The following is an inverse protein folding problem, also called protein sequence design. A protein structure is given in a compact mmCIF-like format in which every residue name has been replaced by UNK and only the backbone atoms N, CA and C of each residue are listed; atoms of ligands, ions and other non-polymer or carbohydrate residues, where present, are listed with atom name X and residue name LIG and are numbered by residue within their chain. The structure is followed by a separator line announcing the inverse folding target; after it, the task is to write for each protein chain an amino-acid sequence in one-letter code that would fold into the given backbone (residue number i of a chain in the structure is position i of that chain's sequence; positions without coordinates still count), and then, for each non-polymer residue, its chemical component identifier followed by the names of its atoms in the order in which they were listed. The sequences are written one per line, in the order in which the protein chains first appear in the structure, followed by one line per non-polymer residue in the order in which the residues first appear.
data_IF_521456784207
#
_entry.id   IF_521456784207
#
_cell.length_a   1.000
_cell.length_b   1.000
_cell.length_c   1.000
_cell.angle_alpha   90.00
_cell.angle_beta   90.00
_cell.angle_gamma   90.00
#
_symmetry.space_group_name_H-M   'P 1'
#
loop_
_entity.id
_entity.type
_entity.pdbx_description
1 polymer ?
#
# COMPACT_ATOMS: atom_id res chain seq x y z
N UNK A 1 19.78 -2.25 3.20
CA UNK A 1 18.41 -1.37 3.62
C UNK A 1 17.55 -1.86 4.32
N UNK A 2 16.82 -3.02 3.84
CA UNK A 2 15.32 -3.35 4.38
C UNK A 2 15.78 -4.37 5.32
N UNK A 3 16.98 -4.97 5.61
CA UNK A 3 17.67 -6.05 6.61
C UNK A 3 18.08 -5.06 7.61
N UNK A 4 18.94 -3.85 7.49
CA UNK A 4 19.04 -2.75 8.98
C UNK A 4 17.83 -2.35 8.80
N UNK A 5 16.71 -2.00 8.14
CA UNK A 5 15.75 -1.26 8.03
C UNK A 5 14.90 -2.42 9.90
N UNK A 6 14.58 -3.55 9.30
CA UNK A 6 13.92 -4.42 10.14
C UNK A 6 14.41 -4.69 11.06
N UNK A 7 16.02 -4.86 11.55
CA UNK A 7 16.54 -5.37 12.67
C UNK A 7 16.67 -3.68 13.40
N UNK A 8 17.01 -2.62 13.05
CA UNK A 8 16.66 -1.49 13.80
C UNK A 8 15.31 -0.86 14.57
N UNK A 9 14.10 -1.15 13.72
CA UNK A 9 13.10 -1.00 14.22
C UNK A 9 12.63 -1.88 15.27
N UNK A 10 12.84 -3.67 15.10
CA UNK A 10 13.25 -4.69 16.15
C UNK A 10 13.88 -4.55 17.33
N UNK A 11 15.04 -3.14 17.33
CA UNK A 11 15.80 -3.13 18.64
C UNK A 11 14.89 -1.69 19.41
N UNK A 12 14.45 -0.65 18.38
CA UNK A 12 13.69 0.15 18.85
C UNK A 12 12.30 -0.19 19.22
N UNK A 13 11.91 -1.55 19.03
CA UNK A 13 10.26 -1.40 19.90
C UNK A 13 11.15 -2.66 21.14
N UNK A 14 11.49 -2.97 21.01
CA UNK A 14 12.17 -4.18 22.31
C UNK A 14 12.05 -4.01 23.59
N UNK A 15 11.86 -2.01 24.09
CA UNK A 15 12.17 -1.95 25.02
C UNK A 15 10.35 -2.01 25.44
N UNK A 16 9.49 -1.71 24.20
CA UNK A 16 7.89 -1.91 24.19
C UNK A 16 7.90 -3.05 23.64
N UNK A 17 8.47 -4.25 24.34
CA UNK A 17 7.83 -5.69 24.21
C UNK A 17 7.76 -5.83 25.47
N UNK A 18 6.43 -6.87 25.51
CA UNK A 18 5.83 -7.23 26.80
C UNK A 18 6.18 -9.09 26.48
N UNK A 19 7.27 -9.21 27.15
CA UNK A 19 7.81 -10.68 27.13
C UNK A 19 6.79 -11.40 27.99
N UNK A 20 5.70 -11.01 28.88
CA UNK A 20 4.79 -11.87 29.37
C UNK A 20 3.68 -12.39 29.05
N UNK A 21 3.44 -12.00 27.40
CA UNK A 21 2.37 -12.01 26.52
C UNK A 21 2.84 -12.73 25.40
N UNK A 22 3.73 -13.89 25.23
CA UNK A 22 4.35 -14.16 24.48
C UNK A 22 3.21 -15.19 24.23
N UNK A 23 3.11 -15.66 22.70
CA UNK A 23 2.11 -16.51 22.11
C UNK A 23 1.65 -17.78 22.62
N UNK A 24 1.20 -18.46 23.36
CA UNK A 24 0.77 -19.47 24.28
C UNK A 24 0.83 -20.73 23.16
N UNK A 25 -0.16 -20.40 21.97
CA UNK A 25 -0.68 -21.48 20.98
C UNK A 25 0.60 -21.76 19.71
N UNK A 26 0.81 -22.85 19.59
CA UNK A 26 2.30 -23.04 17.85
C UNK A 26 0.94 -21.96 17.21
N UNK A 27 -0.20 -22.31 16.62
CA UNK A 27 -0.61 -21.31 15.67
C UNK A 27 -0.47 -20.23 15.13
N UNK A 28 -0.32 -19.28 16.70
CA UNK A 28 0.01 -17.70 16.70
C UNK A 28 1.79 -17.74 16.15
N UNK A 29 2.62 -18.38 16.46
CA UNK A 29 3.99 -18.41 16.32
C UNK A 29 3.55 -18.92 14.05
N UNK A 30 2.97 -19.40 14.25
CA UNK A 30 2.70 -19.59 12.50
C UNK A 30 1.98 -17.94 11.83
N UNK A 31 1.32 -17.49 12.36
CA UNK A 31 0.99 -15.74 11.97
C UNK A 31 1.94 -15.13 12.10
N UNK A 32 3.22 -15.26 13.14
CA UNK A 32 4.43 -14.17 12.80
C UNK A 32 4.80 -14.82 11.99
N UNK A 33 5.25 -16.28 11.82
CA UNK A 33 5.65 -16.46 10.42
C UNK A 33 5.64 -16.24 9.04
N UNK A 34 4.33 -16.23 8.61
CA UNK A 34 3.44 -15.89 7.72
C UNK A 34 3.81 -14.81 7.48
N UNK A 35 3.57 -14.05 8.49
CA UNK A 35 3.82 -11.88 8.38
C UNK A 35 4.82 -12.20 8.33
N UNK A 36 6.00 -12.44 8.51
CA UNK A 36 7.94 -12.37 8.76
C UNK A 36 7.80 -12.63 6.67
N UNK A 37 7.61 -13.81 6.55
CA UNK A 37 8.05 -14.37 5.27
C UNK A 37 7.25 -14.06 4.23
N UNK A 38 5.99 -14.26 4.26
CA UNK A 38 4.97 -14.11 2.99
C UNK A 38 4.73 -12.81 2.93
N UNK A 39 4.14 -12.33 3.93
CA UNK A 39 3.93 -10.60 3.72
C UNK A 39 5.53 -9.45 3.99
N UNK A 40 6.38 -9.45 4.41
CA UNK A 40 7.26 -9.17 4.24
C UNK A 40 8.54 -9.39 3.42
N UNK A 41 8.66 -10.62 3.35
CA UNK A 41 10.05 -11.49 2.86
C UNK A 41 9.25 -11.38 1.59
N UNK A 42 8.55 -12.22 1.08
CA UNK A 42 8.51 -12.34 -0.40
C UNK A 42 7.94 -11.14 -0.95
N UNK A 43 7.37 -10.43 -0.49
CA UNK A 43 6.72 -9.08 -0.86
C UNK A 43 8.03 -8.16 -1.21
N UNK A 44 9.18 -8.32 -1.02
CA UNK A 44 10.33 -7.62 -0.75
C UNK A 44 10.99 -8.13 -2.30
N UNK A 45 11.19 -9.34 -2.05
CA UNK A 45 11.52 -10.06 -3.58
C UNK A 45 10.86 -9.84 -4.68
N UNK A 46 9.63 -9.85 -4.77
CA UNK A 46 8.77 -9.49 -5.53
C UNK A 46 8.70 -7.92 -5.88
N UNK A 47 8.96 -7.32 -5.00
CA UNK A 47 9.03 -5.63 -5.30
C UNK A 47 10.52 -5.00 -5.99
N UNK A 48 11.47 -5.87 -5.31
CA UNK A 48 12.90 -5.56 -5.94
C UNK A 48 13.32 -6.53 -7.12
N UNK A 49 12.30 -7.39 -7.63
CA UNK A 49 12.04 -8.68 -8.77
C UNK A 49 11.39 -7.18 -9.75
N UNK A 50 10.47 -6.74 -9.47
CA UNK A 50 9.46 -5.61 -10.50
C UNK A 50 10.43 -4.04 -10.40
N UNK A 51 10.96 -3.84 -9.82
CA UNK A 51 12.16 -2.44 -9.67
C UNK A 51 12.93 -2.85 -10.97
N UNK A 52 13.06 -4.01 -11.40
CA UNK A 52 14.39 -4.45 -12.24
C UNK A 52 13.62 -4.60 -13.58
N UNK A 53 11.82 -4.47 -13.44
CA UNK A 53 11.23 -4.61 -14.86
C UNK A 53 10.13 -3.38 -14.95
N UNK A 54 10.74 -2.40 -14.50
CA UNK A 54 9.05 -0.84 -14.32
C UNK A 54 10.24 -0.22 -14.98
N UNK A 55 9.92 -0.25 -16.55
CA UNK A 55 9.81 1.33 -16.81
C UNK A 55 8.68 2.26 -16.76
N UNK A 56 8.85 3.48 -16.21
CA UNK A 56 8.41 4.66 -15.91
C UNK A 56 6.68 4.97 -16.38
N UNK A 57 5.80 3.76 -16.90
CA UNK A 57 4.82 3.77 -17.26
C UNK A 57 3.77 3.16 -16.37
N UNK A 58 4.60 2.28 -15.30
CA UNK A 58 3.90 1.64 -14.07
C UNK A 58 3.58 2.65 -13.40
N UNK A 59 3.91 3.39 -12.69
CA UNK A 59 4.05 4.93 -11.56
C UNK A 59 2.13 4.46 -11.13
N UNK A 60 1.27 4.73 -12.29
CA UNK A 60 -0.19 5.29 -11.84
C UNK A 60 -0.85 3.37 -11.66
N UNK A 61 -0.60 2.37 -12.18
CA UNK A 61 -0.86 1.07 -12.59
C UNK A 61 -0.63 0.34 -11.62
N UNK A 62 0.63 0.45 -10.68
CA UNK A 62 0.68 0.13 -9.41
C UNK A 62 0.35 0.98 -7.95
N UNK A 63 -0.05 2.28 -8.24
CA UNK A 63 -0.87 2.79 -7.51
C UNK A 63 -2.26 2.75 -6.89
N UNK A 64 -2.70 2.18 -8.04
CA UNK A 64 -3.92 1.95 -8.01
C UNK A 64 -4.55 -0.24 -7.39
N UNK A 65 -3.59 -0.48 -7.79
CA UNK A 65 -3.47 -2.41 -7.53
C UNK A 65 -3.49 -2.09 -6.05
N UNK A 66 -3.14 -1.31 -5.20
CA UNK A 66 -2.91 -1.64 -3.43
C UNK A 66 -3.93 -1.20 -3.57
N UNK A 67 -5.06 -0.48 -3.73
CA UNK A 67 -6.53 0.18 -3.01
C UNK A 67 -7.23 -1.00 -3.46
N UNK A 68 -7.05 -0.95 -4.74
CA UNK A 68 -8.18 -2.32 -5.41
C UNK A 68 -8.16 -3.58 -4.49
N UNK A 69 -6.90 -4.13 -4.46
CA UNK A 69 -6.48 -5.47 -3.46
C UNK A 69 -7.17 -5.55 -2.24
N UNK A 70 -6.75 -4.04 -1.41
CA UNK A 70 -7.41 -4.13 -0.05
C UNK A 70 -8.95 -4.00 0.12
N UNK A 71 -9.56 -3.40 -0.95
CA UNK A 71 -10.92 -3.57 -1.09
C UNK A 71 -11.77 -4.63 -1.30
N UNK A 72 -10.77 -5.30 -2.47
CA UNK A 72 -11.32 -7.29 -3.12
C UNK A 72 -11.09 -7.64 -1.55
N UNK A 73 -9.96 -7.64 -0.57
CA UNK A 73 -9.73 -8.40 0.48
C UNK A 73 -10.97 -8.15 1.65
N UNK A 74 -10.71 -7.14 1.80
CA UNK A 74 -12.17 -6.11 2.87
C UNK A 74 -13.59 -7.08 2.58
N UNK A 75 -13.65 -7.19 1.29
CA UNK A 75 -15.21 -7.53 0.75
C UNK A 75 -15.14 -9.21 0.84
N UNK A 76 -14.27 -9.66 0.92
CA UNK A 76 -14.14 -10.96 0.33
C UNK A 76 -13.60 -12.17 2.14
N UNK A 77 -12.81 -11.06 2.45
CA UNK A 77 -12.00 -11.92 3.85
C UNK A 77 -13.34 -11.50 4.86
N UNK A 78 -13.56 -10.21 4.91
CA UNK A 78 -14.16 -9.56 6.04
C UNK A 78 -15.96 -9.57 5.83
N UNK A 79 -16.21 -10.02 5.28
CA UNK A 79 -18.26 -10.53 4.11
C UNK A 79 -18.79 -9.07 4.94
N UNK A 80 -17.48 -7.72 4.94
CA UNK A 80 -18.64 -6.10 5.69
C UNK A 80 -19.74 -5.98 4.36
N UNK A 81 -20.87 -6.02 4.87
CA UNK A 81 -22.20 -5.26 4.47
C UNK A 81 -21.64 -3.97 4.30
N UNK A 82 -21.21 -3.52 3.20
CA UNK A 82 -20.33 -2.08 2.83
C UNK A 82 -21.72 -1.66 3.16
N UNK A 83 -21.51 -0.30 4.14
CA UNK A 83 -22.54 0.90 4.09
C UNK A 83 -22.98 1.26 3.34
N UNK A 84 -23.54 2.46 2.98
CA UNK A 84 -23.60 3.32 1.80
C UNK A 84 -22.69 3.81 1.48
N UNK A 85 -22.49 4.23 2.56
CA UNK A 85 -21.43 5.74 2.87
C UNK A 85 -19.83 5.41 2.44
N UNK A 86 -19.38 3.65 2.50
CA UNK A 86 -18.61 3.00 2.51
C UNK A 86 -18.02 2.65 0.73
N UNK A 87 -19.41 2.84 -0.04
CA UNK A 87 -19.75 2.44 -1.14
C UNK A 87 -19.17 3.34 -1.59
N UNK A 88 -19.63 4.95 -1.16
CA UNK A 88 -19.38 6.23 -2.05
C UNK A 88 -17.80 6.64 -1.70
N UNK A 89 -17.20 5.85 -0.64
CA UNK A 89 -15.99 6.21 -0.08
C UNK A 89 -14.78 5.29 -1.38
N UNK A 90 -15.28 3.99 -1.71
CA UNK A 90 -14.77 3.06 -2.32
C UNK A 90 -14.75 3.87 -4.15
N UNK A 91 -15.93 4.63 -4.43
CA UNK A 91 -16.31 5.31 -6.03
C UNK A 91 -15.20 6.14 -5.80
N UNK A 92 -15.36 7.35 -5.06
CA UNK A 92 -14.10 8.16 -5.08
C UNK A 92 -12.35 8.00 -4.91
N UNK A 93 -12.52 7.08 -4.42
CA UNK A 93 -10.83 6.62 -4.64
C UNK A 93 -11.10 5.90 -5.85
N UNK A 94 -11.64 5.39 -6.40
CA UNK A 94 -11.75 5.07 -8.13
C UNK A 94 -11.95 6.28 -9.20
N UNK A 95 -12.12 7.28 -8.79
CA UNK A 95 -12.24 8.29 -9.52
C UNK A 95 -11.12 8.80 -9.33
N UNK A 96 -10.80 9.37 -8.42
CA UNK A 96 -9.60 10.05 -8.05
C UNK A 96 -7.88 8.95 -8.53
N UNK A 97 -8.18 7.73 -8.50
CA UNK A 97 -7.48 6.53 -9.17
C UNK A 97 -7.53 6.98 -10.57
N UNK A 98 -8.81 7.29 -11.72
CA UNK A 98 -9.18 7.45 -12.72
C UNK A 98 -7.91 8.91 -13.14
N UNK A 99 -8.33 9.25 -12.20
CA UNK A 99 -7.83 11.06 -12.81
C UNK A 99 -6.43 10.98 -12.83
N UNK A 100 -5.89 10.05 -11.92
CA UNK A 100 -4.31 9.93 -11.90
C UNK A 100 -3.72 9.54 -12.97
N UNK A 101 -4.61 8.58 -13.21
CA UNK A 101 -3.95 7.02 -14.06
C UNK A 101 -4.18 7.87 -15.58
N UNK A 102 -4.96 8.76 -15.92
CA UNK A 102 -4.91 9.59 -17.07
C UNK A 102 -4.23 10.27 -16.99
N UNK A 103 -3.78 10.56 -16.67
CA UNK A 103 -2.98 12.08 -16.32
C UNK A 103 -3.45 13.02 -16.59
N UNK A 104 -4.82 13.41 -15.79
CA UNK A 104 -5.29 14.32 -15.80
C UNK A 104 -4.69 15.40 -15.60
N UNK A 105 -4.19 16.05 -16.63
CA UNK A 105 -3.18 17.29 -16.70
C UNK A 105 -4.42 18.33 -16.88
N UNK A 106 -4.72 18.71 -15.49
CA UNK A 106 -5.62 20.15 -15.46
C UNK A 106 -4.54 21.56 -16.23
N UNK A 107 -4.85 21.73 -17.30
CA UNK A 107 -3.96 22.72 -18.37
C UNK A 107 -4.82 23.98 -17.71
N UNK A 108 -4.18 24.59 -16.41
CA UNK A 108 -4.85 25.81 -16.55
C UNK A 108 -4.56 26.72 -17.19
N UNK A 109 -5.32 27.47 -18.03
CA UNK A 109 -4.67 28.47 -19.16
C UNK A 109 -3.93 29.30 -18.34
N UNK A 110 -2.90 28.73 -19.35
CA UNK A 110 -1.24 30.05 -18.80
C UNK A 110 -1.91 31.02 -19.39
N UNK A 111 -2.30 31.89 -18.65
CA UNK A 111 -2.98 33.43 -18.69
C UNK A 111 -1.47 34.02 -19.57
N UNK A 112 -2.07 34.80 -20.80
CA UNK A 112 -0.73 35.23 -21.65
C UNK A 112 -0.22 36.55 -21.28
N UNK A 113 0.80 36.47 -20.98
CA UNK A 113 1.81 37.24 -20.42
C UNK A 113 1.71 38.35 -21.57
N UNK A 114 1.03 39.38 -20.76
CA UNK A 114 0.93 40.84 -21.52
C UNK A 114 2.25 41.38 -21.25
N UNK A 115 2.58 41.21 -22.41
CA UNK A 115 3.85 42.42 -22.66
C UNK A 115 4.08 43.55 -21.96
N UNK A 116 5.23 43.66 -21.51
CA UNK A 116 5.50 44.79 -20.99
C UNK A 116 7.37 45.05 -21.98
N UNK A 117 7.10 45.85 -22.96
CA UNK A 117 7.79 46.61 -23.55
C UNK A 117 8.80 47.33 -22.96
#
# INVERSE_FOLDING_TARGET
LALVQVTLGAVMLLPMADFNALPAQPVQWGYLVALGLIHTCLMYILMYSAIQKLPTTSTAALSFIYPAVAILLDFVVYGHRMDATQVVGVALIFLAAAAVSLNWNWRLPRSPRAGAV
#
